data_IF_421896775987
#
_entry.id   IF_421896775987
#
_cell.length_a   1.000
_cell.length_b   1.000
_cell.length_c   1.000
_cell.angle_alpha   90.00
_cell.angle_beta   90.00
_cell.angle_gamma   90.00
#
_symmetry.space_group_name_H-M   'P 1'
#
loop_
_entity.id
_entity.type
_entity.pdbx_description
1 polymer ?
#
# COMPACT_ATOMS: atom_id res chain seq x y z
N UNK A 1 14.06 -19.40 10.32
CA UNK A 1 13.87 -18.15 9.72
C UNK A 1 13.39 -17.59 10.01
N UNK A 2 13.35 -15.95 9.68
CA UNK A 2 12.58 -14.90 10.41
C UNK A 2 10.89 -15.16 9.52
N UNK A 3 9.79 -15.64 10.07
CA UNK A 3 8.77 -15.93 10.01
C UNK A 3 7.70 -14.55 9.16
N UNK A 4 7.16 -15.18 8.00
CA UNK A 4 6.37 -14.35 7.23
C UNK A 4 5.95 -13.18 7.57
N UNK A 5 5.21 -13.04 9.06
CA UNK A 5 4.55 -11.98 9.55
C UNK A 5 5.38 -11.12 10.00
N UNK A 6 6.73 -11.29 10.54
CA UNK A 6 7.87 -10.20 10.72
C UNK A 6 8.42 -9.63 10.05
N UNK A 7 8.68 -10.50 8.65
CA UNK A 7 9.00 -9.81 7.30
C UNK A 7 7.86 -8.97 7.15
N UNK A 8 6.50 -9.01 7.38
CA UNK A 8 5.22 -7.91 6.48
C UNK A 8 5.50 -6.82 7.67
N UNK A 9 5.84 -7.12 8.58
CA UNK A 9 5.92 -6.40 10.12
C UNK A 9 6.71 -5.34 9.21
N UNK A 10 8.16 -5.89 9.71
CA UNK A 10 9.40 -4.67 9.11
C UNK A 10 9.26 -4.14 8.02
N UNK A 11 8.79 -4.43 6.70
CA UNK A 11 8.13 -4.13 5.47
C UNK A 11 7.33 -2.69 5.83
N UNK A 12 6.22 -3.07 6.12
CA UNK A 12 5.34 -2.06 6.49
C UNK A 12 5.91 -0.75 7.49
N UNK A 13 6.60 -0.82 8.71
CA UNK A 13 7.33 -0.16 9.25
C UNK A 13 8.81 0.73 8.37
N UNK A 14 9.38 -0.36 7.61
CA UNK A 14 9.82 0.28 6.53
C UNK A 14 9.59 1.59 5.73
N UNK A 15 8.13 1.19 4.82
CA UNK A 15 7.77 1.92 4.12
C UNK A 15 6.66 3.69 5.27
N UNK A 16 6.35 3.05 5.70
CA UNK A 16 5.24 3.80 6.78
C UNK A 16 6.43 4.97 7.47
N UNK A 17 7.54 4.66 8.07
CA UNK A 17 8.29 5.30 8.46
C UNK A 17 8.62 6.26 7.36
N UNK A 18 9.31 5.67 6.12
CA UNK A 18 9.38 6.96 4.71
C UNK A 18 8.19 7.66 4.28
N UNK A 19 7.45 7.36 4.81
CA UNK A 19 6.31 8.37 4.32
C UNK A 19 5.66 8.95 5.94
N UNK A 20 5.40 10.01 5.77
CA UNK A 20 4.74 10.69 6.79
C UNK A 20 3.50 10.68 6.70
N UNK A 21 3.28 9.26 7.62
CA UNK A 21 1.85 8.62 7.64
C UNK A 21 0.73 9.29 8.53
N UNK A 22 0.18 9.98 8.07
CA UNK A 22 -1.00 10.59 8.41
C UNK A 22 -2.27 9.11 8.24
N UNK A 23 -2.22 8.92 9.84
CA UNK A 23 -3.37 7.25 9.26
C UNK A 23 -4.20 7.83 9.05
N UNK A 24 -5.26 9.19 8.61
CA UNK A 24 -6.39 9.33 8.50
C UNK A 24 -6.45 8.87 6.62
N UNK A 25 -4.90 9.05 5.77
CA UNK A 25 -4.94 8.34 4.64
C UNK A 25 -4.47 6.97 3.91
N UNK A 26 -4.58 6.11 5.17
CA UNK A 26 -3.84 4.53 5.38
C UNK A 26 -5.76 3.27 5.33
N UNK A 27 -5.49 2.90 4.41
CA UNK A 27 -6.39 2.00 4.37
C UNK A 27 -6.11 0.80 3.96
N UNK A 28 -6.49 -0.52 4.62
CA UNK A 28 -6.10 -1.99 5.04
C UNK A 28 -7.50 -2.65 3.71
N UNK A 29 -6.86 -4.05 3.03
CA UNK A 29 -7.39 -5.02 2.99
C UNK A 29 -7.31 -6.15 3.83
N UNK A 30 -8.33 -6.46 4.48
CA UNK A 30 -8.38 -8.09 5.45
C UNK A 30 -9.27 -9.35 4.72
N UNK A 31 -8.57 -10.55 5.04
CA UNK A 31 -9.28 -11.64 4.92
C UNK A 31 -9.20 -12.07 6.54
N UNK A 32 -10.48 -12.87 7.01
CA UNK A 32 -10.15 -13.64 8.40
C UNK A 32 -9.92 -12.79 9.18
N UNK A 33 -10.11 -11.18 9.20
CA UNK A 33 -9.59 -10.53 10.31
C UNK A 33 -7.60 -10.12 10.49
N UNK A 34 -7.70 -10.25 9.34
CA UNK A 34 -5.86 -10.47 9.50
C UNK A 34 -5.66 -9.42 7.69
N UNK A 35 -4.88 -8.32 8.21
CA UNK A 35 -4.36 -7.72 7.19
C UNK A 35 -3.73 -7.85 6.48
N UNK A 36 -4.15 -7.81 5.23
CA UNK A 36 -3.17 -8.53 3.70
C UNK A 36 -2.56 -7.43 2.66
N UNK A 37 -3.03 -6.54 2.43
CA UNK A 37 -2.84 -5.40 1.81
C UNK A 37 -2.90 -4.27 2.73
N UNK A 38 -2.28 -3.07 2.49
CA UNK A 38 -2.39 -1.97 2.92
C UNK A 38 -2.09 -0.84 2.04
N UNK A 39 -2.70 -0.06 1.80
CA UNK A 39 -2.65 1.07 0.80
C UNK A 39 -2.97 2.75 1.17
N UNK A 40 -2.32 4.12 0.61
CA UNK A 40 -2.70 4.75 0.90
C UNK A 40 -3.10 6.15 0.01
N UNK A 41 -4.23 6.70 0.13
CA UNK A 41 -4.68 7.58 -0.96
C UNK A 41 -4.81 8.99 0.10
N UNK A 42 -3.90 9.92 -0.93
CA UNK A 42 -3.90 11.68 -0.42
C UNK A 42 -4.71 12.32 -1.48
N UNK A 43 -5.42 13.32 -1.55
CA UNK A 43 -5.47 14.50 -2.33
C UNK A 43 -5.06 15.35 -2.58
N UNK A 44 -4.46 15.24 -3.86
CA UNK A 44 -3.69 16.69 -4.29
C UNK A 44 -3.69 17.51 -5.48
N UNK A 45 -4.70 18.78 -5.66
CA UNK A 45 -4.91 19.26 -6.28
C UNK A 45 -5.83 18.80 -7.24
N UNK A 46 -6.88 18.33 -6.77
CA UNK A 46 -8.35 17.97 -7.25
C UNK A 46 -7.92 16.32 -7.47
N UNK A 47 -7.19 15.65 -7.27
CA UNK A 47 -6.43 14.12 -7.62
C UNK A 47 -6.30 13.51 -6.69
N UNK A 48 -6.34 11.64 -6.74
CA UNK A 48 -6.14 11.36 -6.10
C UNK A 48 -4.86 10.29 -6.53
N UNK A 49 -4.23 10.55 -5.57
CA UNK A 49 -2.57 10.28 -5.74
C UNK A 49 -2.41 8.68 -4.40
N UNK A 50 -2.10 7.65 -5.52
CA UNK A 50 -1.94 6.46 -4.57
C UNK A 50 -0.49 6.54 -4.23
N UNK A 51 -0.35 6.37 -2.71
CA UNK A 51 1.55 6.85 -2.54
C UNK A 51 2.09 5.79 -2.08
N UNK A 52 1.16 4.52 -1.89
CA UNK A 52 1.75 3.25 -1.07
C UNK A 52 0.92 2.15 -1.07
N UNK A 53 1.27 1.16 -1.79
CA UNK A 53 0.41 -0.15 -2.01
C UNK A 53 1.42 -1.27 -1.75
N UNK A 54 1.00 -2.19 -0.60
CA UNK A 54 1.89 -3.28 0.10
C UNK A 54 0.84 -4.21 0.35
N UNK A 55 1.48 -5.15 -0.45
CA UNK A 55 0.62 -6.78 -0.33
C UNK A 55 1.70 -7.90 0.26
N UNK A 56 1.22 -8.48 0.93
CA UNK A 56 1.52 -9.85 1.92
C UNK A 56 1.80 -10.63 0.73
N UNK A 57 3.33 -11.22 0.51
CA UNK A 57 3.61 -12.11 -0.60
C UNK A 57 2.66 -13.45 -0.61
N UNK A 58 2.03 -13.93 0.22
CA UNK A 58 1.39 -15.03 0.25
C UNK A 58 -0.01 -14.70 -0.74
N UNK A 59 -0.33 -13.50 -0.62
CA UNK A 59 -1.88 -13.06 -1.31
C UNK A 59 -1.26 -12.39 -2.35
N UNK A 60 -0.51 -12.51 -2.73
CA UNK A 60 0.37 -11.65 -4.54
C UNK A 60 -0.38 -12.55 -5.45
N UNK A 61 -0.06 -12.26 -6.76
CA UNK A 61 -1.30 -12.47 -7.77
C UNK A 61 -2.71 -12.85 -7.71
N UNK A 62 -3.25 -12.20 -6.49
CA UNK A 62 -4.58 -12.32 -6.42
C UNK A 62 -5.48 -11.62 -7.05
N UNK A 63 -4.40 -10.39 -7.84
CA UNK A 63 -5.37 -9.55 -8.16
C UNK A 63 -5.97 -8.12 -7.18
N UNK A 64 -5.05 -7.77 -5.99
CA UNK A 64 -4.90 -7.20 -5.05
C UNK A 64 -4.91 -5.45 -5.29
N UNK A 65 -3.76 -5.61 -5.96
CA UNK A 65 -3.56 -4.02 -6.97
C UNK A 65 -4.77 -3.44 -7.39
N UNK A 66 -5.33 -4.00 -8.26
CA UNK A 66 -6.23 -4.16 -9.30
C UNK A 66 -7.42 -3.75 -8.17
N UNK A 67 -7.96 -4.48 -7.54
CA UNK A 67 -9.03 -4.05 -6.38
C UNK A 67 -8.82 -2.71 -5.69
N UNK A 68 -7.66 -2.51 -5.02
CA UNK A 68 -6.95 -1.52 -4.64
C UNK A 68 -7.42 0.02 -5.64
N UNK A 69 -7.18 -0.08 -6.79
CA UNK A 69 -7.06 0.69 -8.26
C UNK A 69 -8.53 0.65 -8.19
N UNK A 70 -9.36 -0.48 -8.61
CA UNK A 70 -11.21 0.40 -8.95
C UNK A 70 -11.45 1.27 -7.98
N UNK A 71 -11.33 0.89 -6.28
CA UNK A 71 -11.35 1.60 -5.39
C UNK A 71 -11.07 3.02 -5.60
N UNK A 72 -10.35 3.25 -6.18
CA UNK A 72 -9.95 4.57 -6.51
C UNK A 72 -10.43 5.53 -7.82
N UNK A 73 -11.97 5.46 -7.57
CA UNK A 73 -13.00 6.31 -8.43
C UNK A 73 -12.38 7.98 -8.52
N UNK A 74 -11.78 7.89 -9.96
CA UNK A 74 -11.75 9.39 -10.67
C UNK A 74 -10.05 9.11 -10.94
N UNK A 75 -9.44 10.10 -11.57
CA UNK A 75 -8.12 10.27 -12.05
C UNK A 75 -7.37 10.36 -11.01
N UNK A 76 -6.74 8.87 -10.90
CA UNK A 76 -5.28 8.43 -10.24
C UNK A 76 -4.17 8.37 -10.79
N UNK A 77 -3.32 8.96 -10.04
CA UNK A 77 -1.85 8.68 -10.31
C UNK A 77 -1.06 7.92 -9.10
N UNK A 78 -0.37 6.91 -10.28
CA UNK A 78 0.32 6.19 -9.23
C UNK A 78 2.23 6.96 -8.90
N UNK A 79 2.43 7.76 -7.74
CA UNK A 79 4.22 8.22 -7.75
C UNK A 79 4.72 7.25 -6.72
N UNK A 80 5.88 7.25 -7.71
CA UNK A 80 6.77 6.57 -7.23
C UNK A 80 8.03 7.93 -7.18
N UNK A 81 8.15 8.14 -5.95
CA UNK A 81 9.46 8.75 -6.02
C UNK A 81 10.92 7.62 -6.20
N UNK A 82 11.32 7.84 -7.55
CA UNK A 82 12.48 6.87 -7.85
C UNK A 82 13.51 6.39 -6.69
N UNK A 83 13.49 5.10 -6.03
CA UNK A 83 15.62 4.45 -6.20
C UNK A 83 15.13 3.81 -7.59
N UNK A 84 15.77 4.59 -8.94
CA UNK A 84 15.98 4.09 -9.69
C UNK A 84 17.37 3.55 -9.30
N UNK A 85 17.68 1.65 -9.27
CA UNK A 85 18.54 0.90 -9.39
C UNK A 85 18.29 0.26 -10.67
N UNK A 86 19.18 0.50 -11.38
CA UNK A 86 19.96 0.35 -12.81
C UNK A 86 20.78 -0.45 -12.02
#
# INVERSE_FOLDING_TARGET
MMGDREWLAKQLARELDLISCREKNSRYIYRDKKPIAHYSIVGRGGIKELTTVVVDPEFRGQGLSYEILEQCQGPTCVFTKNLALI
#
